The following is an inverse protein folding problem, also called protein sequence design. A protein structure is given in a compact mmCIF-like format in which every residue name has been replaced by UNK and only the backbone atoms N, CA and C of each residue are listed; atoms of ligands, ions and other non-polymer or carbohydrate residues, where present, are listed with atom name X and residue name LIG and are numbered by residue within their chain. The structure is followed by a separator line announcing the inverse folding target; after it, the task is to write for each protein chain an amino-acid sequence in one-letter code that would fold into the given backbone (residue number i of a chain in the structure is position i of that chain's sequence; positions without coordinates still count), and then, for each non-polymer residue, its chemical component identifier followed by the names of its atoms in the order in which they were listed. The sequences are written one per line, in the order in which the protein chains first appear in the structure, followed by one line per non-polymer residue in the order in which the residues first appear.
data_IF_360512582233
#
_entry.id   IF_360512582233
#
_cell.length_a   1.000
_cell.length_b   1.000
_cell.length_c   1.000
_cell.angle_alpha   90.00
_cell.angle_beta   90.00
_cell.angle_gamma   90.00
#
_symmetry.space_group_name_H-M   'P 1'
#
loop_
_entity.id
_entity.type
_entity.pdbx_description
1 polymer ?
#
# COMPACT_ATOMS: atom_id res chain seq x y z
N UNK A 1 7.64 3.14 -17.34
CA UNK A 1 5.96 2.56 -17.37
C UNK A 1 6.32 1.02 -16.23
N UNK A 2 6.82 0.22 -17.44
CA UNK A 2 6.70 -0.93 -16.68
C UNK A 2 8.04 -1.09 -15.48
N UNK A 3 9.19 -0.45 -15.83
CA UNK A 3 10.20 -0.53 -14.83
C UNK A 3 9.31 0.49 -12.99
N UNK A 4 8.64 1.48 -13.50
CA UNK A 4 8.46 2.00 -12.68
C UNK A 4 6.99 0.98 -11.48
N UNK A 5 5.97 0.76 -12.33
CA UNK A 5 5.43 -0.27 -11.95
C UNK A 5 5.83 -1.52 -10.80
N UNK A 6 7.01 -2.02 -11.42
CA UNK A 6 7.82 -2.90 -10.62
C UNK A 6 8.17 -2.09 -9.25
N UNK A 7 9.12 -1.44 -9.31
CA UNK A 7 9.62 -0.31 -8.24
C UNK A 7 8.44 -0.31 -7.36
N UNK A 8 7.13 -0.20 -7.66
CA UNK A 8 6.16 0.36 -6.80
C UNK A 8 5.77 -1.12 -6.29
N UNK A 9 5.65 -2.04 -6.98
CA UNK A 9 5.01 -3.04 -6.45
C UNK A 9 6.05 -3.78 -5.03
N UNK A 10 7.62 -3.15 -5.48
CA UNK A 10 8.40 -3.71 -4.32
C UNK A 10 7.96 -2.55 -3.25
N UNK A 11 7.94 -1.31 -3.37
CA UNK A 11 7.83 -0.50 -2.49
C UNK A 11 6.39 -0.57 -1.49
N UNK A 12 5.36 -1.48 -2.36
CA UNK A 12 4.22 -2.66 -1.52
C UNK A 12 4.64 -3.53 -1.12
N UNK A 13 5.63 -4.06 -0.85
CA UNK A 13 5.68 -5.75 -0.25
C UNK A 13 6.10 -4.74 0.60
N UNK A 14 7.34 -4.09 0.77
CA UNK A 14 8.47 -3.68 1.76
C UNK A 14 7.59 -2.45 3.04
N UNK A 15 6.23 -2.11 2.41
CA UNK A 15 5.31 -1.74 3.41
C UNK A 15 4.78 -2.86 3.85
N UNK A 16 4.05 -4.21 3.29
CA UNK A 16 3.44 -4.95 3.24
C UNK A 16 4.61 -5.87 4.86
N UNK A 17 5.89 -5.61 4.76
CA UNK A 17 6.47 -6.23 5.64
C UNK A 17 6.58 -5.53 6.90
N UNK A 18 6.79 -4.04 6.55
CA UNK A 18 6.55 -3.14 7.91
C UNK A 18 5.50 -3.39 8.69
N UNK A 19 4.16 -3.47 7.49
CA UNK A 19 3.03 -3.52 8.82
C UNK A 19 2.73 -4.23 9.66
N UNK A 20 2.99 -6.41 9.04
CA UNK A 20 3.34 -7.30 9.50
C UNK A 20 4.09 -6.98 10.96
N UNK A 21 5.50 -6.44 10.91
CA UNK A 21 5.84 -6.00 11.62
C UNK A 21 5.73 -5.18 12.88
N UNK A 22 4.22 -4.71 12.79
CA UNK A 22 4.12 -3.27 13.66
C UNK A 22 4.74 -2.41 13.80
N UNK A 23 5.82 -2.14 12.42
CA UNK A 23 7.20 -0.80 12.58
C UNK A 23 6.68 0.27 13.17
N UNK A 24 7.30 1.11 13.76
CA UNK A 24 6.86 2.29 14.32
C UNK A 24 7.36 3.47 12.96
N UNK A 25 7.95 2.98 12.30
CA UNK A 25 8.33 4.08 11.02
C UNK A 25 6.94 4.01 10.28
N UNK A 26 6.85 2.61 9.91
CA UNK A 26 5.30 2.88 9.29
C UNK A 26 3.81 3.52 10.21
N UNK A 27 4.03 3.42 11.34
CA UNK A 27 2.59 4.01 11.91
C UNK A 27 3.34 5.13 12.46
N UNK A 28 4.07 6.07 11.98
CA UNK A 28 4.31 7.31 11.84
C UNK A 28 3.39 7.86 11.14
N UNK A 29 3.18 9.50 11.91
CA UNK A 29 2.45 10.18 10.93
C UNK A 29 3.08 10.44 9.49
N UNK A 30 4.98 10.63 9.71
CA UNK A 30 5.44 10.80 8.54
C UNK A 30 4.70 9.50 7.48
N UNK A 31 5.08 8.55 8.15
CA UNK A 31 4.82 6.82 7.83
C UNK A 31 3.50 6.58 6.86
N UNK A 32 2.67 6.73 8.03
CA UNK A 32 1.16 7.11 7.58
C UNK A 32 0.82 7.56 5.99
N UNK A 33 0.85 8.88 6.44
CA UNK A 33 1.24 10.25 5.16
C UNK A 33 1.78 9.97 3.76
N UNK A 34 3.45 9.14 3.71
CA UNK A 34 3.95 8.88 2.82
C UNK A 34 3.22 7.27 2.63
N UNK A 35 2.54 6.67 2.98
CA UNK A 35 2.12 5.57 2.74
C UNK A 35 0.78 5.82 1.89
N UNK A 36 -0.35 6.70 2.27
CA UNK A 36 -1.31 7.08 1.74
C UNK A 36 -1.14 7.56 0.04
N UNK A 37 0.32 8.89 0.01
CA UNK A 37 0.65 9.13 -0.97
C UNK A 37 1.72 7.93 -2.24
N UNK A 38 1.96 7.35 -1.35
CA UNK A 38 2.25 5.93 -2.55
C UNK A 38 1.09 5.25 -3.14
N UNK A 39 -0.04 4.80 -2.33
CA UNK A 39 -1.34 4.30 -3.08
C UNK A 39 -1.46 5.24 -4.06
N UNK A 40 -1.86 6.15 -3.49
CA UNK A 40 -2.35 7.51 -5.06
C UNK A 40 -1.88 7.21 -6.21
N UNK A 41 -0.46 7.31 -5.82
CA UNK A 41 0.38 7.30 -6.82
C UNK A 41 0.99 5.71 -7.89
N UNK A 42 0.42 5.04 -6.82
CA UNK A 42 0.44 3.60 -7.47
C UNK A 42 -0.77 3.21 -8.44
N UNK A 43 -2.22 3.97 -7.97
CA UNK A 43 -3.27 3.72 -9.34
C UNK A 43 -2.85 4.60 -9.99
N UNK A 44 -2.51 6.06 -9.74
CA UNK A 44 -1.81 7.08 -11.31
C UNK A 44 -0.70 5.99 -12.82
N UNK A 45 -0.06 5.81 -11.76
CA UNK A 45 0.31 4.51 -12.69
C UNK A 45 0.06 3.46 -13.13
N UNK A 46 -0.51 2.69 -12.63
CA UNK A 46 -1.91 1.63 -13.00
C UNK A 46 -3.22 2.45 -13.82
N UNK A 47 -3.37 3.31 -14.29
CA UNK A 47 -3.92 3.77 -15.14
C UNK A 47 -3.19 4.24 -16.63
N UNK A 48 -1.83 4.54 -16.21
CA UNK A 48 -0.97 4.79 -17.31
C UNK A 48 -0.45 3.73 -18.19
N UNK A 49 -0.81 2.22 -17.38
CA UNK A 49 -0.08 1.03 -18.02
C UNK A 49 -0.77 0.06 -18.75
N UNK A 50 -1.53 0.77 -20.02
CA UNK A 50 -2.65 -0.15 -20.75
C UNK A 50 -2.17 -1.20 -21.87
N UNK A 51 -1.02 -0.83 -22.07
CA UNK A 51 -0.17 -1.91 -23.07
C UNK A 51 0.28 -3.32 -22.50
N UNK A 52 0.08 -2.89 -20.81
CA UNK A 52 0.71 -4.03 -20.57
C UNK A 52 0.34 -4.49 -19.17
N UNK A 53 -0.72 -5.81 -20.16
CA UNK A 53 -1.99 -5.91 -19.02
C UNK A 53 -1.29 -6.90 -17.82
N UNK A 54 -0.28 -7.90 -18.14
CA UNK A 54 0.17 -8.70 -16.77
C UNK A 54 0.52 -7.95 -15.35
N UNK A 55 1.21 -6.78 -15.93
CA UNK A 55 1.79 -6.24 -15.04
C UNK A 55 0.94 -5.25 -14.57
N UNK A 56 -0.01 -4.31 -15.02
CA UNK A 56 -1.18 -3.69 -14.52
C UNK A 56 -1.52 -4.44 -14.12
N UNK A 57 -1.89 -5.64 -13.92
CA UNK A 57 -3.37 -6.48 -13.25
C UNK A 57 -2.23 -6.92 -11.73
N UNK A 58 -1.11 -7.09 -11.51
CA UNK A 58 -0.18 -6.92 -10.67
C UNK A 58 -0.36 -6.22 -9.69
N UNK A 59 -0.02 -4.78 -10.25
CA UNK A 59 -0.31 -3.64 -9.69
C UNK A 59 -1.19 -3.12 -9.48
N UNK A 60 -2.37 -3.59 -9.80
CA UNK A 60 -3.82 -3.50 -9.17
C UNK A 60 -3.84 -4.10 -8.40
N UNK A 61 -3.32 -5.14 -8.06
CA UNK A 61 -3.89 -6.56 -7.09
C UNK A 61 -2.91 -5.39 -5.70
N UNK A 62 -1.62 -5.70 -6.18
CA UNK A 62 -1.03 -4.50 -5.05
C UNK A 62 -1.45 -3.54 -4.73
N UNK A 63 -2.02 -2.50 -5.53
CA UNK A 63 -2.64 -1.72 -5.11
C UNK A 63 -4.22 -1.74 -3.63
N UNK A 64 -4.76 -2.74 -4.19
CA UNK A 64 -5.94 -3.15 -4.20
C UNK A 64 -5.67 -3.43 -1.86
N UNK A 65 -4.42 -4.49 -2.11
CA UNK A 65 -3.83 -5.03 -0.95
C UNK A 65 -3.27 -3.66 -0.11
N UNK A 66 -3.10 -2.56 -0.64
CA UNK A 66 -2.49 -1.65 0.20
C UNK A 66 -4.03 -0.81 0.76
N UNK A 67 -4.36 -0.68 0.30
CA UNK A 67 -6.00 -0.11 0.80
C UNK A 67 -6.26 -1.08 1.37
N UNK A 68 -6.52 -2.31 1.48
CA UNK A 68 -6.59 -3.38 2.50
C UNK A 68 -6.12 -3.40 4.08
N UNK A 69 -4.92 -3.01 3.33
CA UNK A 69 -4.21 -2.78 5.25
C UNK A 69 -4.59 -1.95 5.52
N UNK A 70 -5.16 -0.36 5.36
CA UNK A 70 -5.42 1.00 5.76
C UNK A 70 -6.87 0.66 6.28
N UNK A 71 -7.63 -0.10 6.09
CA UNK A 71 -9.03 -0.51 6.35
C UNK A 71 -8.60 -1.15 7.30
N UNK A 72 -7.97 -2.32 7.21
CA UNK A 72 -7.23 -3.03 8.45
C UNK A 72 -6.96 -2.41 9.64
N UNK A 73 -5.82 -1.59 9.36
CA UNK A 73 -5.20 -1.12 10.52
C UNK A 73 -6.53 -0.15 11.16
N UNK A 74 -7.33 0.63 10.68
CA UNK A 74 -8.29 1.46 11.13
C UNK A 74 -9.21 0.52 11.76
N UNK A 75 -9.67 -0.73 11.73
CA UNK A 75 -10.60 -1.76 12.31
C UNK A 75 -9.83 -1.99 13.49
N UNK A 76 -8.63 -2.64 13.73
CA UNK A 76 -7.75 -2.93 14.68
C UNK A 76 -7.52 -1.85 15.63
N UNK A 77 -7.00 -0.54 15.47
CA UNK A 77 -7.37 0.74 16.04
C UNK A 77 -8.40 0.70 16.87
N UNK A 78 -9.93 0.75 15.98
CA UNK A 78 -10.68 0.68 16.77
C UNK A 78 -11.18 -0.43 17.87
N UNK A 79 -11.01 -1.59 17.52
CA UNK A 79 -10.83 -3.03 18.18
C UNK A 79 -10.11 -3.19 19.51
N UNK A 80 -8.94 -2.43 19.08
CA UNK A 80 -8.04 -2.39 20.34
C UNK A 80 -8.57 -0.78 21.10
N UNK A 81 -8.67 -0.58 20.92
CA UNK A 81 -9.13 1.25 21.71
C UNK A 81 -10.29 0.76 22.30
N UNK A 82 -11.22 -0.27 22.04
CA UNK A 82 -12.33 -0.64 22.54
C UNK A 82 -12.01 -1.12 24.05
N UNK A 83 -11.43 -2.24 23.72
CA UNK A 83 -10.87 -3.13 25.17
C UNK A 83 -10.59 -2.15 25.65
N UNK A 84 -11.27 -2.16 27.21
CA UNK A 84 -10.93 -1.41 28.65
C UNK A 84 -9.68 -1.73 29.56
#
# INVERSE_FOLDING_TARGET
MKKIAFVFILIHFIIFVLWIMNSGYLFSPYGISAWIALVAIGFMIQIKLEKVLMIRRVLAISNGWMVFLIVATVFIYFAVSSMP
#
